data_IF_015748789601
#
_entry.id   IF_015748789601
#
_cell.length_a   1.000
_cell.length_b   1.000
_cell.length_c   1.000
_cell.angle_alpha   90.00
_cell.angle_beta   90.00
_cell.angle_gamma   90.00
#
_symmetry.space_group_name_H-M   'P 1'
#
loop_
_entity.id
_entity.type
_entity.pdbx_description
1 polymer ?
#
# COMPACT_ATOMS: atom_id res chain seq x y z
N UNK A 1 -2.48 -26.60 6.85
CA UNK A 1 -2.05 -24.87 6.02
C UNK A 1 -1.50 -24.90 4.97
N UNK A 2 -1.81 -23.94 4.01
CA UNK A 2 -1.21 -24.05 2.70
C UNK A 2 0.51 -23.66 2.60
N UNK A 3 0.94 -24.66 2.88
CA UNK A 3 2.36 -24.06 3.13
C UNK A 3 3.03 -23.54 1.80
N UNK A 4 2.76 -24.71 0.81
CA UNK A 4 3.27 -24.41 -0.33
C UNK A 4 2.81 -23.37 -1.35
N UNK A 5 1.58 -22.86 -1.04
CA UNK A 5 1.09 -21.78 -0.99
C UNK A 5 1.78 -20.55 -0.65
N UNK A 6 2.03 -20.67 0.11
CA UNK A 6 2.94 -19.47 1.46
C UNK A 6 4.05 -19.32 0.64
N UNK A 7 4.73 -20.33 0.50
CA UNK A 7 6.30 -20.31 -0.35
C UNK A 7 6.31 -20.09 -1.23
N UNK A 8 5.31 -20.16 -2.19
CA UNK A 8 5.20 -19.81 -3.95
C UNK A 8 4.69 -18.07 -3.83
N UNK A 9 4.09 -17.44 -3.40
CA UNK A 9 3.86 -15.90 -2.75
C UNK A 9 5.22 -15.27 -2.63
N UNK A 10 6.16 -16.06 -1.16
CA UNK A 10 6.70 -15.49 -0.66
C UNK A 10 7.95 -15.73 -1.32
N UNK A 11 8.52 -16.33 -2.06
CA UNK A 11 9.30 -16.55 -3.56
C UNK A 11 8.82 -15.55 -4.36
N UNK A 12 7.92 -15.45 -4.96
CA UNK A 12 7.43 -14.89 -5.85
C UNK A 12 7.19 -13.00 -5.51
N UNK A 13 6.60 -12.81 -4.43
CA UNK A 13 6.97 -11.22 -3.95
C UNK A 13 8.44 -10.72 -3.97
N UNK A 14 9.29 -11.71 -2.97
CA UNK A 14 10.61 -11.57 -2.57
C UNK A 14 11.15 -10.91 -3.97
N UNK A 15 11.53 -11.94 -4.52
CA UNK A 15 12.29 -11.76 -5.93
C UNK A 15 11.92 -10.71 -7.05
N UNK A 16 10.32 -10.29 -6.72
CA UNK A 16 10.24 -9.51 -7.78
C UNK A 16 10.75 -7.96 -6.89
N UNK A 17 10.34 -8.09 -5.49
CA UNK A 17 10.81 -6.42 -4.88
C UNK A 17 12.45 -6.50 -5.06
N UNK A 18 12.62 -7.29 -4.60
CA UNK A 18 14.61 -7.02 -5.14
C UNK A 18 15.00 -6.64 -6.11
N UNK A 19 14.51 -7.68 -7.38
CA UNK A 19 14.78 -6.94 -8.78
C UNK A 19 14.69 -5.76 -9.20
N UNK A 20 13.41 -5.41 -8.40
CA UNK A 20 13.01 -4.27 -8.89
C UNK A 20 13.52 -3.21 -7.92
N UNK A 21 13.80 -3.27 -6.78
CA UNK A 21 15.02 -2.25 -5.84
C UNK A 21 16.26 -2.08 -6.60
N UNK A 22 16.97 -3.20 -6.87
CA UNK A 22 18.25 -3.42 -7.16
C UNK A 22 18.42 -2.67 -8.56
N UNK A 23 17.45 -2.55 -9.49
CA UNK A 23 17.50 -2.00 -10.86
C UNK A 23 17.08 -0.83 -10.25
N UNK A 24 16.31 -0.26 -9.40
CA UNK A 24 15.88 0.56 -9.13
C UNK A 24 17.09 1.60 -8.54
N UNK A 25 17.91 1.60 -8.10
CA UNK A 25 18.89 1.75 -7.25
C UNK A 25 20.68 2.18 -8.33
N UNK A 26 20.11 1.69 -9.61
CA UNK A 26 21.17 1.71 -10.16
C UNK A 26 22.54 0.59 -9.71
N UNK A 27 22.24 -0.16 -8.81
CA UNK A 27 23.60 -0.78 -8.18
C UNK A 27 23.83 -1.94 -9.15
N UNK A 28 22.78 -2.27 -10.11
CA UNK A 28 22.77 -3.46 -11.16
C UNK A 28 21.92 -2.72 -12.66
N UNK A 29 22.46 -3.01 -13.76
CA UNK A 29 21.81 -2.38 -15.04
C UNK A 29 20.83 -3.76 -14.98
N UNK A 30 19.97 -2.72 -15.73
CA UNK A 30 18.41 -4.20 -15.73
C UNK A 30 18.73 -5.07 -16.93
N UNK A 31 19.70 -5.15 -17.65
CA UNK A 31 20.44 -6.07 -18.30
C UNK A 31 21.36 -7.14 -17.78
N UNK A 32 21.26 -7.27 -15.99
CA UNK A 32 22.04 -7.84 -15.41
C UNK A 32 21.53 -9.20 -15.28
N UNK A 33 22.20 -10.50 -16.09
CA UNK A 33 21.82 -11.58 -15.66
C UNK A 33 21.47 -11.84 -14.17
N UNK A 34 21.24 -11.05 -13.39
CA UNK A 34 20.77 -11.57 -12.02
C UNK A 34 19.35 -10.62 -11.95
N UNK A 35 19.14 -9.53 -12.52
CA UNK A 35 17.27 -9.41 -12.60
C UNK A 35 16.67 -10.03 -13.53
N UNK A 36 17.88 -10.47 -14.66
CA UNK A 36 16.82 -10.84 -15.18
C UNK A 36 16.72 -12.40 -15.13
N UNK A 37 17.14 -13.11 -14.48
CA UNK A 37 17.14 -14.12 -13.73
C UNK A 37 15.85 -13.91 -12.25
N UNK A 38 16.11 -13.40 -11.54
CA UNK A 38 15.08 -12.85 -10.64
C UNK A 38 14.19 -12.44 -10.60
N UNK A 39 13.40 -11.77 -12.04
CA UNK A 39 12.26 -11.65 -12.42
C UNK A 39 11.40 -12.97 -13.12
N UNK A 40 12.49 -13.70 -13.73
CA UNK A 40 11.94 -14.55 -14.67
C UNK A 40 11.41 -15.16 -13.45
N UNK A 41 12.09 -15.71 -12.43
CA UNK A 41 11.78 -16.98 -11.55
C UNK A 41 10.72 -16.34 -10.79
N UNK A 42 10.66 -14.75 -10.10
CA UNK A 42 9.28 -14.56 -10.16
C UNK A 42 8.08 -14.81 -10.37
N UNK A 43 8.38 -14.49 -12.22
CA UNK A 43 6.95 -14.41 -13.30
C UNK A 43 6.62 -15.91 -12.95
N UNK A 44 7.78 -17.02 -12.95
CA UNK A 44 7.57 -18.27 -12.78
C UNK A 44 6.16 -18.50 -11.52
N UNK A 45 6.99 -18.54 -10.52
CA UNK A 45 6.35 -18.48 -9.52
C UNK A 45 5.14 -17.80 -9.38
N UNK A 46 4.54 -16.49 -9.69
CA UNK A 46 3.49 -16.22 -9.83
C UNK A 46 2.45 -17.07 -10.58
N UNK A 47 3.01 -17.47 -11.84
CA UNK A 47 2.18 -18.53 -12.58
C UNK A 47 1.97 -19.84 -11.59
N UNK A 48 2.69 -20.28 -11.01
CA UNK A 48 2.75 -21.18 -10.25
C UNK A 48 2.12 -21.21 -9.23
N UNK A 49 1.91 -20.18 -8.38
CA UNK A 49 1.00 -19.92 -7.21
C UNK A 49 -0.26 -19.99 -8.17
N UNK A 50 -0.82 -19.11 -9.20
CA UNK A 50 -1.72 -18.69 -9.44
C UNK A 50 -2.69 -20.07 -9.89
N UNK A 51 -1.73 -20.98 -10.52
CA UNK A 51 -2.52 -22.51 -11.10
C UNK A 51 -2.34 -23.34 -9.29
N UNK A 52 -1.89 -23.37 -8.88
CA UNK A 52 -1.84 -23.49 -7.44
C UNK A 52 -3.12 -23.49 -6.61
N UNK A 53 -3.49 -22.37 -6.22
CA UNK A 53 -4.82 -21.20 -6.26
C UNK A 53 -5.85 -22.46 -7.00
N UNK A 54 -5.87 -22.00 -8.09
CA UNK A 54 -7.00 -22.11 -9.63
C UNK A 54 -7.41 -23.69 -9.19
N UNK A 55 -5.65 -24.77 -8.75
CA UNK A 55 -6.25 -26.02 -8.02
C UNK A 55 -6.83 -26.69 -7.50
N UNK A 56 -6.59 -25.92 -6.52
CA UNK A 56 -7.36 -26.07 -4.78
C UNK A 56 -8.47 -25.37 -5.08
N UNK A 57 -8.59 -24.73 -5.40
CA UNK A 57 -10.59 -24.07 -5.87
C UNK A 57 -11.52 -24.91 -6.70
N UNK A 58 -10.96 -25.90 -7.72
CA UNK A 58 -11.73 -26.12 -8.46
C UNK A 58 -12.03 -27.46 -7.86
N UNK A 59 -11.83 -28.04 -6.50
CA UNK A 59 -12.39 -29.21 -5.52
C UNK A 59 -11.73 -30.81 -5.83
N UNK A 60 -10.76 -30.88 -7.29
CA UNK A 60 -10.64 -32.16 -7.70
C UNK A 60 -9.26 -32.52 -6.71
N UNK A 61 -8.55 -31.50 -5.74
CA UNK A 61 -7.54 -32.11 -4.79
C UNK A 61 -8.23 -32.91 -3.56
N UNK A 62 -9.37 -32.69 -3.29
CA UNK A 62 -9.74 -34.04 -2.14
C UNK A 62 -9.01 -33.44 -0.90
N UNK A 63 -8.08 -32.57 -0.48
CA UNK A 63 -7.60 -31.34 0.53
C UNK A 63 -8.42 -30.55 1.11
N UNK A 64 -8.37 -31.03 2.11
CA UNK A 64 -9.28 -29.56 3.29
C UNK A 64 -8.25 -28.86 2.95
N UNK A 65 -7.83 -28.41 2.67
CA UNK A 65 -6.41 -27.05 2.57
C UNK A 65 -7.69 -25.88 2.16
N UNK A 66 -7.63 -24.64 3.13
CA UNK A 66 -8.00 -23.49 2.69
C UNK A 66 -6.86 -22.83 2.01
N UNK A 67 -7.12 -22.33 0.95
CA UNK A 67 -6.33 -21.44 0.17
C UNK A 67 -5.80 -20.27 0.92
N UNK A 68 -4.86 -20.08 0.75
CA UNK A 68 -3.69 -19.01 1.18
C UNK A 68 -4.60 -17.81 1.04
N UNK A 69 -5.09 -17.73 -0.32
CA UNK A 69 -5.77 -16.25 -1.15
C UNK A 69 -6.49 -16.94 -2.21
N UNK A 70 -8.17 -17.32 -1.81
CA UNK A 70 -8.95 -17.80 -3.05
C UNK A 70 -8.84 -16.50 -3.55
N UNK A 71 -9.01 -16.87 -5.06
CA UNK A 71 -8.71 -16.15 -6.15
C UNK A 71 -10.42 -15.81 -5.85
N UNK A 72 -11.16 -16.35 -6.10
CA UNK A 72 -13.03 -16.37 -5.88
C UNK A 72 -13.42 -15.22 -4.86
N UNK A 73 -12.72 -15.18 -3.90
CA UNK A 73 -13.09 -14.03 -2.76
C UNK A 73 -11.74 -12.50 -3.56
N UNK A 74 -10.99 -12.32 -3.65
CA UNK A 74 -9.80 -11.38 -4.17
C UNK A 74 -10.87 -10.76 -5.63
N UNK A 75 -11.37 -11.54 -6.15
CA UNK A 75 -11.88 -10.64 -7.19
C UNK A 75 -13.33 -10.29 -6.96
N UNK A 76 -14.14 -10.89 -5.51
CA UNK A 76 -15.47 -10.55 -5.48
C UNK A 76 -15.49 -9.04 -4.76
N UNK A 77 -16.39 -8.37 -4.72
CA UNK A 77 -16.97 -7.26 -4.68
C UNK A 77 -16.81 -6.93 -2.86
N UNK A 78 -16.49 -6.55 -1.82
CA UNK A 78 -15.58 -5.35 -2.41
C UNK A 78 -14.30 -5.34 -2.44
N UNK A 79 -13.83 -6.62 -2.12
CA UNK A 79 -12.18 -6.72 -1.98
C UNK A 79 -11.53 -6.90 -2.65
N UNK A 80 -11.95 -6.65 -4.36
CA UNK A 80 -11.26 -6.61 -5.73
C UNK A 80 -11.24 -5.26 -5.95
N UNK A 81 -11.72 -3.89 -5.66
CA UNK A 81 -11.64 -3.09 -5.68
C UNK A 81 -11.38 -2.26 -4.47
N UNK A 82 -11.22 -2.69 -3.08
CA UNK A 82 -10.45 -2.55 -2.09
C UNK A 82 -9.05 -2.55 -2.25
N UNK A 83 -8.57 -3.65 -3.15
CA UNK A 83 -7.17 -4.38 -2.86
C UNK A 83 -6.48 -3.42 -4.20
N UNK A 84 -7.33 -2.92 -5.25
CA UNK A 84 -6.81 -2.30 -6.39
C UNK A 84 -6.74 -0.67 -5.37
N UNK A 85 -7.64 -0.05 -4.69
CA UNK A 85 -7.94 1.17 -4.13
C UNK A 85 -6.31 1.12 -3.24
N UNK A 86 -5.94 -0.18 -2.35
CA UNK A 86 -4.97 0.12 -1.60
C UNK A 86 -3.56 -0.21 -2.33
N UNK A 87 -3.19 -0.71 -3.42
CA UNK A 87 -2.33 -0.87 -4.19
C UNK A 87 -1.77 1.13 -4.93
N UNK A 88 -3.00 1.58 -5.37
CA UNK A 88 -3.12 3.16 -6.32
C UNK A 88 -2.81 3.82 -4.73
N UNK A 89 -3.05 3.64 -3.54
CA UNK A 89 -2.88 5.03 -2.59
C UNK A 89 -1.82 4.65 -2.07
N UNK A 90 -1.53 2.99 -2.00
CA UNK A 90 0.21 3.19 -1.09
C UNK A 90 1.19 3.57 -1.85
N UNK A 91 1.35 3.62 -3.49
CA UNK A 91 2.02 4.06 -4.28
C UNK A 91 3.01 5.47 -3.75
N UNK A 92 1.70 6.39 -4.17
CA UNK A 92 1.75 7.83 -3.96
C UNK A 92 2.65 8.26 -2.25
N UNK A 93 1.53 7.15 -1.20
CA UNK A 93 1.96 7.45 0.47
C UNK A 93 3.42 7.19 0.43
N UNK A 94 3.64 6.07 0.09
CA UNK A 94 5.90 6.12 0.09
C UNK A 94 6.36 7.09 -0.69
N UNK A 95 5.71 7.20 -1.86
CA UNK A 95 6.44 8.39 -2.71
C UNK A 95 6.58 9.19 -1.87
N UNK A 96 5.66 10.31 -0.93
CA UNK A 96 6.05 11.47 -0.16
C UNK A 96 6.24 11.43 0.89
N UNK A 97 6.22 10.19 1.29
CA UNK A 97 6.94 9.91 2.37
C UNK A 97 8.36 9.92 2.66
N UNK A 98 9.44 9.07 1.16
CA UNK A 98 10.45 9.34 0.79
C UNK A 98 10.86 10.60 0.65
N UNK A 99 10.01 11.18 -0.62
CA UNK A 99 10.73 12.54 -1.20
C UNK A 99 10.42 13.90 -0.41
N UNK A 100 9.70 13.33 0.45
CA UNK A 100 9.45 14.58 1.72
C UNK A 100 11.02 15.19 2.31
N UNK A 101 10.89 14.25 3.29
CA UNK A 101 12.43 14.31 4.06
C UNK A 101 13.76 14.10 3.47
N UNK A 102 14.14 14.00 2.19
CA UNK A 102 15.17 14.15 0.78
C UNK A 102 15.10 15.65 0.53
N UNK A 103 13.58 15.89 0.24
CA UNK A 103 13.81 17.49 -0.13
C UNK A 103 14.21 18.11 0.63
N UNK A 104 13.67 18.07 2.05
CA UNK A 104 14.12 18.63 3.24
C UNK A 104 15.72 19.03 3.40
N UNK A 105 16.36 17.90 3.14
CA UNK A 105 17.42 17.80 3.16
C UNK A 105 18.50 18.54 2.31
N UNK A 106 18.23 17.84 0.72
CA UNK A 106 18.47 18.40 -0.26
C UNK A 106 18.49 19.59 -0.93
N UNK A 107 16.98 20.08 -0.78
CA UNK A 107 16.80 21.18 -0.94
C UNK A 107 17.08 22.18 -0.06
N UNK A 108 16.18 22.10 1.51
CA UNK A 108 16.21 23.08 2.21
C UNK A 108 17.53 23.36 3.28
N UNK A 109 18.79 21.90 2.62
CA UNK A 109 19.82 22.07 3.41
C UNK A 109 19.76 21.59 5.19
N UNK A 110 18.46 20.94 5.56
CA UNK A 110 18.29 20.28 6.73
C UNK A 110 19.03 19.57 6.68
N UNK A 111 19.39 19.29 8.44
CA UNK A 111 19.60 18.36 8.37
C UNK A 111 18.71 16.88 9.29
N UNK A 112 19.47 15.64 8.87
CA UNK A 112 18.26 14.91 8.88
C UNK A 112 17.21 14.90 9.94
N UNK A 113 18.05 15.21 11.30
CA UNK A 113 16.89 15.37 12.15
C UNK A 113 16.03 16.39 11.81
N UNK A 114 16.17 17.38 11.24
CA UNK A 114 15.34 18.63 11.35
C UNK A 114 14.32 18.07 10.30
N UNK A 115 14.88 17.40 8.90
CA UNK A 115 13.64 17.27 7.56
C UNK A 115 12.69 16.00 8.96
N UNK A 116 13.23 15.13 9.63
CA UNK A 116 12.19 14.11 10.00
C UNK A 116 11.08 14.66 11.06
N UNK A 117 11.87 16.08 11.43
CA UNK A 117 10.87 16.83 12.04
C UNK A 117 9.58 17.42 11.62
N UNK A 118 10.13 18.16 10.59
CA UNK A 118 9.10 18.50 9.12
C UNK A 118 8.34 17.92 8.92
N UNK A 119 8.62 16.15 8.98
CA UNK A 119 7.99 15.50 8.30
C UNK A 119 7.05 14.86 9.20
N UNK A 120 6.74 15.23 10.51
CA UNK A 120 5.88 14.83 11.70
C UNK A 120 4.39 15.42 11.18
N UNK A 121 3.86 16.64 10.83
CA UNK A 121 2.83 17.23 10.20
C UNK A 121 2.23 16.10 9.33
N UNK A 122 2.94 15.46 8.33
CA UNK A 122 2.18 14.77 7.36
C UNK A 122 1.96 13.25 8.40
N UNK A 123 2.62 12.87 8.97
CA UNK A 123 2.57 11.74 9.53
C UNK A 123 1.71 11.89 10.95
N UNK A 124 1.57 12.76 11.40
CA UNK A 124 0.48 13.02 12.72
C UNK A 124 -0.92 13.23 11.77
N UNK A 125 -1.06 13.79 10.51
CA UNK A 125 -1.63 13.85 9.80
C UNK A 125 -2.85 12.59 9.27
N UNK A 126 -1.62 11.35 9.10
CA UNK A 126 -1.98 10.21 9.25
C UNK A 126 -2.76 9.37 10.14
N UNK A 127 -2.21 9.94 11.22
CA UNK A 127 -2.24 9.45 12.77
C UNK A 127 -4.01 10.23 12.57
N UNK A 128 -4.01 11.02 12.80
CA UNK A 128 -5.28 11.93 12.99
C UNK A 128 -6.46 11.18 11.88
N UNK A 129 -6.34 10.77 10.62
CA UNK A 129 -7.13 10.79 9.87
C UNK A 129 -7.60 9.03 9.83
N UNK A 130 -6.45 8.17 10.31
CA UNK A 130 -6.66 6.84 11.08
C UNK A 130 -7.82 6.87 11.80
N UNK A 131 -7.50 7.24 12.82
CA UNK A 131 -8.06 7.79 14.27
C UNK A 131 -9.87 8.07 13.89
N UNK A 132 -9.92 8.96 13.18
CA UNK A 132 -10.83 9.82 12.63
C UNK A 132 -11.63 8.60 11.61
N UNK A 133 -11.18 7.60 10.77
CA UNK A 133 -11.46 6.57 9.94
C UNK A 133 -12.20 5.41 10.90
N UNK A 134 -11.31 5.33 12.12
CA UNK A 134 -11.98 4.07 12.94
C UNK A 134 -13.14 4.33 13.30
N UNK A 135 -13.14 5.71 13.99
CA UNK A 135 -14.24 5.89 14.55
C UNK A 135 -15.56 6.35 13.56
N UNK A 136 -15.56 6.85 12.33
CA UNK A 136 -16.52 6.87 11.28
C UNK A 136 -17.25 5.34 10.85
N UNK A 137 -16.20 4.82 10.87
CA UNK A 137 -16.22 3.34 10.20
C UNK A 137 -17.23 2.31 11.52
N UNK A 138 -16.76 2.30 12.83
CA UNK A 138 -17.33 1.72 14.02
C UNK A 138 -18.77 2.51 14.36
N UNK A 139 -19.32 3.68 14.13
CA UNK A 139 -20.70 4.29 14.29
C UNK A 139 -21.42 4.12 13.29
N UNK A 140 -21.06 3.85 11.62
CA UNK A 140 -21.62 4.14 10.51
C UNK A 140 -20.99 2.95 9.36
N UNK A 141 -21.96 2.46 8.73
CA UNK A 141 -21.72 1.91 7.63
C UNK A 141 -21.26 2.98 6.22
N UNK A 142 -20.84 3.85 6.64
CA UNK A 142 -20.69 5.23 5.18
C UNK A 142 -18.99 4.91 4.94
N UNK A 143 -18.14 3.72 5.37
CA UNK A 143 -17.16 3.43 4.97
C UNK A 143 -16.66 3.61 3.23
N UNK A 144 -17.66 3.46 2.51
CA UNK A 144 -17.33 3.77 1.33
C UNK A 144 -17.28 5.63 0.83
N UNK A 145 -18.27 6.25 1.60
CA UNK A 145 -18.23 7.61 1.40
C UNK A 145 -16.74 7.79 2.37
N UNK A 146 -16.53 7.27 3.55
CA UNK A 146 -15.45 8.16 4.09
C UNK A 146 -14.03 7.98 2.77
N UNK A 147 -13.77 6.69 2.44
CA UNK A 147 -13.34 6.73 1.19
C UNK A 147 -12.95 7.19 -0.12
N UNK A 148 -14.42 8.08 -0.47
CA UNK A 148 -14.44 8.73 -1.67
C UNK A 148 -14.18 9.96 -0.97
N UNK A 149 -14.35 10.69 0.56
CA UNK A 149 -13.89 11.28 0.96
C UNK A 149 -12.28 11.96 1.52
N UNK A 150 -11.49 10.73 1.56
CA UNK A 150 -10.15 10.31 1.98
C UNK A 150 -9.30 10.47 0.17
N UNK A 151 -10.09 9.91 -0.66
CA UNK A 151 -9.30 10.15 -1.83
C UNK A 151 -9.50 11.52 -2.48
N UNK A 152 -10.81 12.23 -2.22
CA UNK A 152 -10.43 13.94 -2.26
C UNK A 152 -9.65 14.59 -1.73
N UNK A 153 -9.46 14.57 -0.35
CA UNK A 153 -8.41 14.50 0.31
C UNK A 153 -7.26 14.80 -0.04
N UNK A 154 -6.95 13.35 -0.43
CA UNK A 154 -5.27 12.86 -1.15
C UNK A 154 -4.94 13.81 -2.21
N UNK A 155 -6.02 13.94 -3.15
CA UNK A 155 -6.08 14.19 -4.58
C UNK A 155 -5.61 15.79 -4.09
N UNK A 156 -6.83 17.16 -3.56
CA UNK A 156 -6.09 18.34 -2.66
C UNK A 156 -5.02 18.40 -2.10
N UNK A 157 -4.72 17.46 -0.99
CA UNK A 157 -3.56 17.55 -0.70
C UNK A 157 -2.14 17.65 -1.90
N UNK A 158 -2.04 16.75 -2.65
CA UNK A 158 -1.17 16.66 -3.67
C UNK A 158 -1.11 17.26 -4.37
N UNK A 159 -2.60 18.42 -4.86
CA UNK A 159 -2.21 19.51 -5.47
C UNK A 159 -1.82 20.62 -5.27
N UNK A 160 -2.06 20.52 -3.96
CA UNK A 160 -1.50 21.83 -3.37
C UNK A 160 -0.12 21.27 -2.91
N UNK A 161 0.66 20.43 -2.30
CA UNK A 161 1.72 19.98 -2.73
C UNK A 161 2.50 20.50 -3.87
N UNK A 162 1.88 20.28 -4.94
CA UNK A 162 2.39 20.63 -6.24
C UNK A 162 2.79 22.33 -6.52
N UNK A 163 1.96 23.07 -5.38
CA UNK A 163 2.23 24.89 -6.30
C UNK A 163 2.99 25.22 -5.24
N UNK A 164 4.03 24.20 -4.72
CA UNK A 164 5.09 24.82 -3.68
C UNK A 164 6.29 25.42 -4.40
N UNK A 165 7.11 26.41 -4.35
CA UNK A 165 8.01 26.84 -4.71
C UNK A 165 9.02 25.83 -4.38
N UNK A 166 10.28 26.10 -5.15
CA UNK A 166 11.40 24.92 -5.02
C UNK A 166 12.37 25.59 -4.27
N UNK A 167 12.32 26.72 -3.20
CA UNK A 167 12.87 27.63 -2.45
C UNK A 167 13.60 26.95 -1.37
N UNK A 168 14.95 27.45 -0.77
CA UNK A 168 15.53 27.35 0.15
C UNK A 168 14.61 27.79 1.72
N UNK A 169 13.97 28.58 1.53
CA UNK A 169 12.92 28.15 2.77
C UNK A 169 11.64 28.05 2.50
N UNK A 170 11.59 26.83 3.70
CA UNK A 170 10.21 26.15 3.88
C UNK A 170 9.33 27.21 3.94
N UNK A 171 7.71 27.13 3.20
CA UNK A 171 6.68 27.71 3.48
C UNK A 171 6.23 27.68 4.51
N UNK A 172 5.65 28.31 5.60
CA UNK A 172 4.58 27.91 6.48
C UNK A 172 3.65 27.19 6.20
N UNK A 173 2.72 27.34 4.74
CA UNK A 173 1.74 26.74 4.28
C UNK A 173 1.64 25.18 4.22
N UNK A 174 3.01 24.77 4.17
CA UNK A 174 3.38 23.04 3.34
C UNK A 174 3.20 22.52 5.24
N UNK A 175 3.60 22.89 6.07
CA UNK A 175 2.39 22.13 6.98
C UNK A 175 1.11 21.88 7.37
N UNK A 176 0.12 22.76 7.03
CA UNK A 176 -0.93 22.91 6.58
C UNK A 176 -1.57 22.17 5.86
N UNK A 177 -0.56 21.76 4.27
CA UNK A 177 -0.37 20.76 2.82
C UNK A 177 -0.74 18.86 3.47
N UNK A 178 0.71 19.28 4.27
CA UNK A 178 0.93 17.68 4.81
C UNK A 178 -0.10 17.36 5.65
N UNK A 179 -0.45 17.88 6.97
CA UNK A 179 -1.79 17.47 7.60
C UNK A 179 -3.20 16.97 6.87
N UNK A 180 -3.00 17.79 5.85
CA UNK A 180 -4.48 17.59 4.73
C UNK A 180 -4.03 16.28 3.95
N UNK A 181 -3.07 16.08 3.52
CA UNK A 181 -2.46 15.11 2.79
C UNK A 181 -2.32 14.00 3.34
N UNK A 182 -1.80 13.85 4.72
CA UNK A 182 -1.39 12.97 5.41
C UNK A 182 -2.97 12.14 5.99
N UNK A 183 -4.01 13.16 6.36
CA UNK A 183 -4.99 12.85 7.19
C UNK A 183 -5.85 12.42 5.93
N UNK A 184 -5.68 12.23 4.72
CA UNK A 184 -6.56 11.46 3.87
C UNK A 184 -5.65 10.46 3.44
N UNK A 185 -4.47 10.07 3.33
CA UNK A 185 -3.86 8.72 3.77
C UNK A 185 -4.35 7.79 5.00
N UNK A 186 -4.71 8.62 6.10
CA UNK A 186 -4.66 8.08 7.09
C UNK A 186 -6.52 7.35 6.91
N UNK A 187 -7.07 8.05 6.33
CA UNK A 187 -8.68 8.16 6.13
C UNK A 187 -8.81 7.09 5.34
N UNK A 188 -8.03 6.98 4.18
CA UNK A 188 -8.08 5.54 2.94
C UNK A 188 -7.57 4.33 3.85
N UNK A 189 -6.71 4.24 3.88
CA UNK A 189 -6.14 3.16 4.82
C UNK A 189 -6.81 2.35 5.74
N UNK A 190 -7.59 3.42 6.54
CA UNK A 190 -8.30 2.80 7.57
C UNK A 190 -9.82 2.20 6.73
N UNK A 191 -10.70 3.18 5.90
CA UNK A 191 -11.43 2.33 5.16
C UNK A 191 -11.45 1.37 4.68
N UNK A 192 -10.73 1.18 3.46
CA UNK A 192 -9.89 -0.08 2.96
C UNK A 192 -9.81 -1.05 3.84
N UNK A 193 -9.15 -1.26 5.07
CA UNK A 193 -9.07 -1.58 5.94
C UNK A 193 -10.84 -2.82 6.56
N UNK A 194 -11.47 -1.36 6.88
CA UNK A 194 -12.63 -1.60 7.43
C UNK A 194 -13.49 -2.44 6.29
N UNK A 195 -13.76 -1.68 5.43
CA UNK A 195 -14.08 -2.56 4.24
C UNK A 195 -14.03 -3.56 4.10
N UNK A 196 -12.65 -4.18 3.90
CA UNK A 196 -11.98 -5.75 3.92
C UNK A 196 -12.58 -6.59 4.70
N UNK A 197 -12.63 -5.39 6.40
CA UNK A 197 -13.07 -6.66 7.53
C UNK A 197 -14.61 -6.97 7.56
N UNK A 198 -15.26 -6.08 7.38
CA UNK A 198 -17.07 -5.79 7.47
C UNK A 198 -17.40 -6.93 6.51
N UNK A 199 -16.55 -7.49 5.05
CA UNK A 199 -17.06 -8.08 3.97
C UNK A 199 -17.22 -9.08 4.03
N UNK A 200 -16.48 -9.77 4.77
CA UNK A 200 -16.08 -11.59 4.79
C UNK A 200 -16.54 -11.78 6.67
N UNK A 201 -16.58 -13.45 6.43
CA UNK A 201 -16.95 -13.94 7.78
C UNK A 201 -15.61 -13.96 8.72
N UNK A 202 -15.39 -14.09 9.80
CA UNK A 202 -14.20 -14.01 10.77
C UNK A 202 -13.06 -14.97 10.27
N UNK A 203 -13.78 -15.68 9.70
CA UNK A 203 -12.57 -17.24 9.27
C UNK A 203 -12.20 -16.86 7.90
N UNK A 204 -12.77 -16.09 7.00
CA UNK A 204 -12.24 -15.36 5.58
C UNK A 204 -11.27 -13.78 5.70
N UNK A 205 -11.95 -13.03 7.11
CA UNK A 205 -10.81 -11.71 7.46
C UNK A 205 -9.52 -12.31 7.19
N UNK A 206 -8.94 -13.17 7.94
CA UNK A 206 -7.68 -13.18 7.98
C UNK A 206 -6.91 -13.79 7.01
N UNK A 207 -7.43 -14.52 6.26
CA UNK A 207 -6.82 -14.54 4.71
C UNK A 207 -7.03 -12.97 3.79
N UNK A 208 -8.10 -12.71 4.17
CA UNK A 208 -7.88 -11.34 2.98
C UNK A 208 -7.47 -10.11 3.83
N UNK A 209 -6.70 -10.19 5.15
CA UNK A 209 -6.22 -9.12 5.75
C UNK A 209 -4.64 -9.69 5.84
N UNK A 210 -4.15 -10.83 5.16
CA UNK A 210 -3.13 -10.96 5.26
C UNK A 210 -2.49 -11.62 6.53
N UNK A 211 -3.37 -11.90 7.63
CA UNK A 211 -2.58 -12.24 8.62
C UNK A 211 -3.18 -14.35 9.16
#
# INVERSE_FOLDING_TARGET
MDVLGALLLLIATVLLVFALQQAGSQEYAWSSPVIVATLVVSGVSWVAFIAWIAWLESGKSGLRIKAIFPLSIALARPTGPGILSSLIVGFPFFMILINLPVRFQVVNNDSSVMAGIHTLPFLGGVALGTTLGGGIATRKNLTAHALIFATALTCLGSGLMSTMADGLRIPRPQYGYQVILGTGFGLAFTSITMMMALAHDFDTVAAAQGA
#
